data_IF_173843159841
#
_entry.id   IF_173843159841
#
_cell.length_a   1.000
_cell.length_b   1.000
_cell.length_c   1.000
_cell.angle_alpha   90.00
_cell.angle_beta   90.00
_cell.angle_gamma   90.00
#
_symmetry.space_group_name_H-M   'P 1'
#
loop_
_entity.id
_entity.type
_entity.pdbx_description
1 polymer ?
#
# COMPACT_ATOMS: atom_id res chain seq x y z
N UNK A 1 25.84 9.19 -5.47
CA UNK A 1 24.78 9.19 -6.53
C UNK A 1 24.05 10.33 -4.80
N UNK A 2 23.22 11.23 -5.03
CA UNK A 2 22.40 11.38 -3.69
C UNK A 2 21.32 10.39 -3.45
N UNK A 3 20.92 9.81 -2.41
CA UNK A 3 20.04 9.09 -1.85
C UNK A 3 18.65 9.82 -2.29
N UNK A 4 17.42 9.39 -2.92
CA UNK A 4 16.42 10.30 -2.85
C UNK A 4 15.41 9.30 -2.49
N UNK A 5 14.77 10.05 -1.63
CA UNK A 5 13.77 9.15 -0.62
C UNK A 5 12.28 9.75 -1.38
N UNK A 6 11.35 8.72 -1.61
CA UNK A 6 10.26 8.45 -2.36
C UNK A 6 9.12 9.12 -1.49
N UNK A 7 8.42 10.37 -1.82
CA UNK A 7 7.59 11.27 -1.06
C UNK A 7 6.41 10.36 -0.77
N UNK A 8 5.63 10.49 0.50
CA UNK A 8 4.80 10.11 1.07
C UNK A 8 3.43 9.70 -0.02
N UNK A 9 3.25 10.81 -1.08
CA UNK A 9 2.27 10.58 -2.96
C UNK A 9 2.89 9.53 -3.22
N UNK A 10 4.10 9.20 -3.44
CA UNK A 10 4.85 8.29 -4.69
C UNK A 10 4.66 6.67 -3.83
N UNK A 11 4.78 6.50 -2.30
CA UNK A 11 4.37 5.36 -1.78
C UNK A 11 3.16 4.75 -1.51
N UNK A 12 2.33 5.66 -1.82
CA UNK A 12 0.44 5.54 -2.13
C UNK A 12 0.53 4.86 -3.30
N UNK A 13 1.19 5.66 -4.12
CA UNK A 13 0.42 5.26 -5.55
C UNK A 13 1.36 3.59 -5.94
N UNK A 14 2.51 3.64 -5.45
CA UNK A 14 3.05 2.32 -5.37
C UNK A 14 2.30 1.26 -4.51
N UNK A 15 1.82 1.64 -3.50
CA UNK A 15 1.17 0.61 -3.15
C UNK A 15 -0.30 0.38 -3.34
N UNK A 16 -0.64 1.37 -3.94
CA UNK A 16 -2.04 1.34 -4.56
C UNK A 16 -1.87 -0.10 -5.75
N UNK A 17 -0.83 0.64 -6.79
CA UNK A 17 -0.55 -0.52 -7.73
C UNK A 17 -0.35 -2.37 -7.48
N UNK A 18 0.50 -2.15 -6.31
CA UNK A 18 0.81 -3.40 -5.82
C UNK A 18 -0.53 -4.29 -5.27
N UNK A 19 -1.12 -3.71 -4.54
CA UNK A 19 -2.14 -4.11 -4.43
C UNK A 19 -3.44 -4.88 -4.98
N UNK A 20 -3.25 -3.71 -6.67
CA UNK A 20 -4.49 -3.97 -7.99
C UNK A 20 -3.18 -5.44 -8.64
N UNK A 21 -2.21 -5.34 -8.29
CA UNK A 21 -1.69 -6.40 -9.16
C UNK A 21 -1.69 -7.61 -8.17
N UNK A 22 -1.28 -7.61 -6.94
CA UNK A 22 -1.47 -8.88 -6.16
C UNK A 22 -2.87 -9.42 -5.61
N UNK A 23 -4.07 -8.73 -6.11
CA UNK A 23 -5.56 -9.07 -6.43
C UNK A 23 -6.09 -10.00 -8.25
N UNK A 24 -4.60 -9.56 -8.80
CA UNK A 24 -4.77 -10.60 -10.14
C UNK A 24 -3.87 -11.54 -10.22
N UNK A 25 -2.43 -11.36 -10.12
CA UNK A 25 -1.65 -12.08 -10.26
C UNK A 25 -1.81 -13.51 -8.68
N UNK A 26 -1.87 -13.22 -7.49
CA UNK A 26 -2.49 -14.10 -6.91
C UNK A 26 -3.82 -14.99 -7.11
N UNK A 27 -4.33 -14.72 -7.74
CA UNK A 27 -5.62 -15.40 -8.32
C UNK A 27 -5.41 -16.36 -9.24
N UNK A 28 -4.24 -16.10 -9.80
CA UNK A 28 -3.62 -17.04 -11.01
C UNK A 28 -2.49 -18.17 -10.33
N UNK A 29 -1.85 -17.52 -9.32
CA UNK A 29 -1.62 -18.51 -8.29
C UNK A 29 -1.72 -19.13 -7.45
N UNK A 30 -2.92 -18.91 -7.35
CA UNK A 30 -3.70 -19.88 -6.63
C UNK A 30 -4.51 -20.86 -7.58
N UNK A 31 -4.34 -20.77 -8.31
CA UNK A 31 -5.53 -21.37 -9.99
C UNK A 31 -4.04 -22.34 -10.24
N UNK A 32 -2.71 -22.14 -10.30
CA UNK A 32 -2.00 -23.11 -10.50
C UNK A 32 -1.15 -23.66 -9.60
N UNK A 33 -1.93 -23.74 -8.47
CA UNK A 33 -1.40 -24.22 -6.71
C UNK A 33 0.10 -23.92 -6.46
N UNK A 34 0.50 -22.85 -6.86
CA UNK A 34 1.64 -21.81 -6.31
C UNK A 34 1.59 -21.10 -5.42
N UNK A 35 0.37 -21.18 -5.04
CA UNK A 35 0.12 -20.13 -3.82
C UNK A 35 -1.54 -20.63 -3.25
N UNK A 36 -1.43 -21.03 -2.06
CA UNK A 36 -3.04 -21.17 -1.57
C UNK A 36 -4.08 -19.91 -1.45
N UNK A 37 -5.41 -19.85 -1.06
CA UNK A 37 -6.28 -19.01 -1.19
C UNK A 37 -6.16 -18.23 -0.04
N UNK A 38 -5.83 -19.22 1.14
CA UNK A 38 -5.63 -18.19 2.62
C UNK A 38 -4.28 -17.28 2.57
N UNK A 39 -2.90 -17.63 1.71
CA UNK A 39 -1.97 -16.92 1.77
C UNK A 39 -2.47 -15.55 0.96
N UNK A 40 -2.92 -15.55 -0.27
CA UNK A 40 -3.36 -14.63 -1.01
C UNK A 40 -4.25 -13.94 -0.61
N UNK A 41 -4.86 -14.03 0.45
CA UNK A 41 -6.32 -13.09 1.05
C UNK A 41 -5.63 -12.63 1.78
N UNK A 42 -4.71 -13.30 2.65
CA UNK A 42 -3.39 -12.55 3.89
C UNK A 42 -2.42 -11.18 3.21
N UNK A 43 -1.57 -11.72 2.21
CA UNK A 43 -0.99 -11.02 1.82
C UNK A 43 -2.09 -9.63 0.96
N UNK A 44 -2.93 -9.87 0.67
CA UNK A 44 -3.93 -8.77 0.17
C UNK A 44 -4.03 -8.13 1.17
N UNK A 45 -4.65 -8.80 2.46
CA UNK A 45 -4.91 -7.69 3.85
C UNK A 45 -3.82 -7.01 4.01
N UNK A 46 -2.79 -7.31 4.63
CA UNK A 46 -1.57 -6.89 4.94
C UNK A 46 -1.36 -5.71 4.05
N UNK A 47 -1.35 -5.56 2.30
CA UNK A 47 -0.77 -4.79 1.47
C UNK A 47 -1.72 -3.37 2.00
N UNK A 48 -3.16 -3.96 1.34
CA UNK A 48 -4.40 -2.69 2.10
C UNK A 48 -4.47 -2.06 3.56
N UNK A 49 -3.55 -2.81 4.55
CA UNK A 49 -3.76 -2.24 5.77
C UNK A 49 -2.37 -0.89 5.38
N UNK A 50 -1.34 -1.73 4.81
CA UNK A 50 -0.14 -0.78 4.36
C UNK A 50 -0.93 0.25 3.46
N UNK A 51 -1.02 0.35 2.42
CA UNK A 51 -2.08 1.58 1.96
C UNK A 51 -2.84 2.82 2.93
N UNK A 52 -3.34 1.89 3.57
CA UNK A 52 -4.34 2.21 4.65
C UNK A 52 -3.66 3.76 5.40
N UNK A 53 -2.43 3.21 6.01
CA UNK A 53 -1.79 3.27 6.88
C UNK A 53 -0.68 4.77 6.41
N UNK A 54 -0.57 4.31 4.97
CA UNK A 54 0.08 5.96 4.33
C UNK A 54 -0.85 7.18 3.79
N UNK A 55 -2.17 6.47 3.87
CA UNK A 55 -2.87 7.64 3.76
C UNK A 55 -3.77 8.14 4.81
N UNK A 56 -3.84 7.48 6.10
CA UNK A 56 -3.90 8.29 7.13
C UNK A 56 -2.92 8.83 7.77
N UNK A 57 -1.60 8.57 7.58
CA UNK A 57 -0.48 9.42 7.69
C UNK A 57 0.03 11.09 6.30
N UNK A 58 -0.63 10.76 5.44
CA UNK A 58 -0.84 11.98 4.41
C UNK A 58 -2.05 12.46 4.90
N UNK A 59 -2.98 11.92 5.39
CA UNK A 59 -3.85 13.23 6.06
C UNK A 59 -3.42 13.74 7.07
N UNK A 60 -2.77 13.26 8.01
CA UNK A 60 -2.32 13.76 9.25
C UNK A 60 -1.42 15.15 9.06
N UNK A 61 -0.27 14.85 8.00
CA UNK A 61 0.03 16.13 7.43
C UNK A 61 -0.55 17.13 6.90
N UNK A 62 -1.46 16.70 6.09
CA UNK A 62 -2.25 17.59 5.50
C UNK A 62 -2.88 18.59 6.60
N UNK A 63 -3.46 18.21 8.03
CA UNK A 63 -4.29 18.43 8.80
C UNK A 63 -3.35 19.16 10.09
N UNK A 64 -1.79 19.01 9.78
CA UNK A 64 -0.80 19.92 11.08
C UNK A 64 -0.47 21.10 9.60
N UNK A 65 -0.35 20.94 8.61
CA UNK A 65 0.15 21.95 7.63
C UNK A 65 -0.96 23.23 7.60
N UNK A 66 -2.54 22.70 7.53
CA UNK A 66 -3.87 23.59 7.44
C UNK A 66 -3.99 24.16 9.24
N UNK A 67 -4.12 24.02 10.13
CA UNK A 67 -4.08 24.38 11.44
C UNK A 67 -2.58 24.51 12.02
N UNK A 68 -2.41 25.69 12.14
CA UNK A 68 -1.33 26.33 12.70
C UNK A 68 -1.25 26.20 14.42
N UNK A 69 -0.36 26.00 15.13
CA UNK A 69 -0.44 25.91 16.33
C UNK A 69 -1.10 27.22 16.81
N UNK A 70 -1.88 27.03 18.01
CA UNK A 70 -2.21 28.43 18.73
C UNK A 70 -1.65 28.97 19.77
#
# INVERSE_FOLDING_TARGET
MPIVYPTLGQQIKAAQRELAMRRTVYAKRVAFQKMTQAEADLEVELMAAILKTLEELQQQDLFKTHNPPR
#
